data_IF_284773747822
#
_entry.id   IF_284773747822
#
_cell.length_a   1.000
_cell.length_b   1.000
_cell.length_c   1.000
_cell.angle_alpha   90.00
_cell.angle_beta   90.00
_cell.angle_gamma   90.00
#
_symmetry.space_group_name_H-M   'P 1'
#
loop_
_entity.id
_entity.type
_entity.pdbx_description
1 polymer ?
#
# COMPACT_ATOMS: atom_id res chain seq x y z
N UNK A 1 34.21 -60.41 24.38
CA UNK A 1 34.15 -59.29 25.52
C UNK A 1 33.52 -57.81 25.38
N UNK A 2 32.66 -57.46 25.83
CA UNK A 2 32.03 -56.26 25.07
C UNK A 2 32.82 -54.60 25.66
N UNK A 3 32.44 -53.49 25.09
CA UNK A 3 31.64 -52.52 25.38
C UNK A 3 31.56 -51.25 24.43
N UNK A 4 30.48 -51.05 24.08
CA UNK A 4 29.54 -50.23 23.59
C UNK A 4 30.14 -48.52 24.01
N UNK A 5 30.29 -47.67 23.76
CA UNK A 5 30.36 -46.26 24.10
C UNK A 5 29.66 -45.63 23.46
N UNK A 6 28.96 -44.66 24.90
CA UNK A 6 27.54 -43.70 24.31
C UNK A 6 27.45 -42.76 24.17
N UNK A 7 26.31 -42.56 23.81
CA UNK A 7 26.02 -40.69 23.21
C UNK A 7 25.51 -39.96 24.69
N UNK A 8 25.95 -38.73 24.51
CA UNK A 8 25.28 -37.75 24.99
C UNK A 8 25.59 -36.56 24.42
N UNK A 9 24.25 -35.97 23.51
CA UNK A 9 24.85 -34.26 23.36
C UNK A 9 24.55 -33.40 24.37
N UNK A 10 25.05 -31.98 24.83
CA UNK A 10 24.79 -31.74 25.58
C UNK A 10 24.47 -29.97 25.33
N UNK A 11 23.81 -29.17 24.90
CA UNK A 11 23.41 -27.89 24.56
C UNK A 11 23.77 -27.15 25.89
N UNK A 12 24.31 -25.98 26.26
CA UNK A 12 24.33 -25.44 26.68
C UNK A 12 24.22 -23.39 26.39
N UNK A 13 22.58 -23.06 26.65
CA UNK A 13 22.30 -21.99 26.03
C UNK A 13 23.18 -21.19 27.12
N UNK A 14 24.05 -19.87 27.06
CA UNK A 14 24.20 -18.75 27.99
C UNK A 14 23.80 -17.36 27.40
N UNK A 15 22.35 -17.48 28.78
CA UNK A 15 21.63 -16.42 28.86
C UNK A 15 22.66 -15.33 29.89
N UNK A 16 23.16 -13.95 29.02
CA UNK A 16 23.65 -13.10 30.11
C UNK A 16 22.74 -12.08 30.47
N UNK A 17 21.82 -12.00 31.72
CA UNK A 17 21.29 -10.60 32.24
C UNK A 17 21.83 -9.72 32.13
N UNK A 18 21.84 -8.32 31.50
CA UNK A 18 22.21 -7.32 31.92
C UNK A 18 21.02 -6.41 32.32
N UNK A 19 21.32 -6.69 34.37
CA UNK A 19 20.38 -5.69 35.02
C UNK A 19 20.84 -4.31 35.26
N UNK A 20 20.20 -3.30 34.63
CA UNK A 20 20.96 -2.15 34.72
C UNK A 20 19.68 -0.99 35.41
N UNK A 21 19.75 -0.66 36.22
CA UNK A 21 18.52 0.32 36.95
C UNK A 21 18.56 1.59 36.23
N UNK A 22 17.16 2.05 36.50
CA UNK A 22 16.89 3.52 36.74
C UNK A 22 15.35 3.84 37.65
N UNK A 23 15.69 3.94 38.94
CA UNK A 23 14.35 4.82 39.48
C UNK A 23 13.94 5.81 38.90
N UNK A 24 12.91 5.74 38.01
CA UNK A 24 12.18 6.69 37.90
C UNK A 24 11.29 7.19 39.04
N UNK A 25 11.55 8.14 39.97
CA UNK A 25 10.41 8.79 41.08
C UNK A 25 9.62 9.76 39.54
N UNK A 26 8.27 8.89 39.79
CA UNK A 26 6.55 10.24 39.33
C UNK A 26 6.54 10.70 40.53
N UNK A 27 6.81 12.15 40.38
CA UNK A 27 6.21 13.29 40.83
C UNK A 27 4.85 13.46 40.31
N UNK A 28 3.70 12.92 40.96
CA UNK A 28 2.03 13.84 40.50
C UNK A 28 1.77 15.20 40.64
N UNK A 29 0.95 15.23 39.74
CA UNK A 29 0.83 17.12 39.42
C UNK A 29 -0.69 16.95 39.24
N UNK A 30 -1.01 17.78 40.17
CA UNK A 30 -3.10 17.91 40.42
C UNK A 30 -3.50 18.51 39.53
N UNK A 31 -4.57 17.99 38.56
CA UNK A 31 -5.24 18.01 37.23
C UNK A 31 -6.14 18.86 38.00
N UNK A 32 -6.09 20.22 37.50
CA UNK A 32 -7.12 21.31 37.42
C UNK A 32 -8.05 20.99 36.53
N UNK A 33 -9.19 20.69 36.64
CA UNK A 33 -10.71 20.22 35.73
C UNK A 33 -10.89 21.83 35.20
N UNK A 34 -10.54 21.74 33.61
CA UNK A 34 -11.09 23.10 32.91
C UNK A 34 -12.19 22.80 32.53
N UNK A 35 -13.48 23.29 32.88
CA UNK A 35 -14.81 23.57 32.51
C UNK A 35 -14.64 23.60 31.13
N UNK A 36 -15.31 22.47 29.90
CA UNK A 36 -15.53 22.30 28.47
C UNK A 36 -16.94 23.71 28.62
N UNK A 37 -16.63 24.63 28.09
CA UNK A 37 -17.60 25.30 27.39
C UNK A 37 -17.77 24.76 25.70
N UNK A 38 -19.25 24.22 25.31
CA UNK A 38 -19.67 23.57 24.45
C UNK A 38 -18.84 24.58 23.12
N UNK A 39 -18.37 23.82 21.58
CA UNK A 39 -17.76 24.30 20.52
C UNK A 39 -19.48 24.79 19.76
N UNK A 40 -19.03 25.98 18.93
CA UNK A 40 -19.79 26.62 17.70
C UNK A 40 -20.07 25.65 16.76
N UNK A 41 -21.37 25.69 16.86
CA UNK A 41 -22.13 24.80 15.93
C UNK A 41 -21.43 24.74 14.50
N UNK A 42 -20.82 23.95 14.03
CA UNK A 42 -20.12 24.26 12.55
C UNK A 42 -21.52 23.58 11.17
N UNK A 43 -21.00 25.43 10.96
CA UNK A 43 -21.73 25.36 9.53
C UNK A 43 -21.82 24.71 8.32
N UNK A 44 -22.98 24.11 8.05
CA UNK A 44 -23.39 23.40 6.47
C UNK A 44 -21.61 22.41 6.27
N UNK A 45 -22.28 21.02 5.98
CA UNK A 45 -21.60 19.63 5.59
C UNK A 45 -22.01 20.17 4.29
N UNK A 46 -20.82 19.94 3.40
CA UNK A 46 -21.11 19.83 1.57
C UNK A 46 -21.73 18.77 1.61
N UNK A 47 -22.15 18.89 0.29
CA UNK A 47 -23.15 17.93 0.20
C UNK A 47 -22.49 16.15 0.07
N UNK A 48 -22.90 15.45 0.84
CA UNK A 48 -22.53 14.03 0.76
C UNK A 48 -22.97 13.56 -0.68
N UNK A 49 -21.59 13.42 -1.50
CA UNK A 49 -21.78 12.42 -3.07
C UNK A 49 -21.98 11.16 -2.47
N UNK A 50 -23.09 11.09 -3.23
CA UNK A 50 -23.72 9.78 -3.08
C UNK A 50 -23.29 8.13 -3.48
N UNK A 51 -22.17 8.48 -4.08
CA UNK A 51 -21.24 7.41 -4.82
C UNK A 51 -20.19 6.76 -3.31
N UNK A 52 -19.59 5.89 -3.95
CA UNK A 52 -18.59 4.84 -3.10
C UNK A 52 -17.49 5.97 -3.47
N UNK A 53 -16.68 6.66 -2.93
CA UNK A 53 -15.91 7.38 -2.31
C UNK A 53 -14.20 6.97 -3.33
N UNK A 54 -13.66 7.58 -4.07
CA UNK A 54 -12.01 7.58 -4.23
C UNK A 54 -11.26 6.26 -3.92
N UNK A 55 -11.38 6.52 -2.22
CA UNK A 55 -10.42 5.98 -1.20
C UNK A 55 -10.98 4.20 -1.37
N UNK A 56 -12.48 4.28 -0.98
CA UNK A 56 -13.37 3.04 -0.88
C UNK A 56 -13.07 2.46 -2.17
N UNK A 57 -12.79 2.42 -3.07
CA UNK A 57 -12.53 2.27 -4.46
C UNK A 57 -11.12 1.48 -4.82
N UNK A 58 -10.08 2.32 -4.02
CA UNK A 58 -8.61 1.99 -4.07
C UNK A 58 -8.61 0.83 -3.24
N UNK A 59 -9.06 0.65 -1.78
CA UNK A 59 -9.10 -0.45 -0.72
C UNK A 59 -9.99 -1.52 -1.35
N UNK A 60 -10.94 -1.80 -2.15
CA UNK A 60 -11.97 -2.24 -3.26
C UNK A 60 -10.56 -3.35 -3.65
N UNK A 61 -9.88 -2.32 -5.28
CA UNK A 61 -8.95 -3.15 -5.78
C UNK A 61 -7.92 -3.47 -5.09
N UNK A 62 -7.67 -3.23 -4.17
CA UNK A 62 -6.27 -3.36 -3.07
C UNK A 62 -6.50 -4.91 -2.82
N UNK A 63 -8.01 -5.09 -2.17
CA UNK A 63 -8.47 -5.98 -2.06
C UNK A 63 -8.29 -7.48 -3.20
N UNK A 64 -8.54 -6.75 -4.08
CA UNK A 64 -8.67 -7.74 -5.38
C UNK A 64 -9.92 -8.42 -5.62
N UNK A 65 -10.93 -6.80 -5.31
CA UNK A 65 -12.40 -6.98 -5.44
C UNK A 65 -12.70 -7.54 -6.97
N UNK A 66 -13.42 -8.27 -7.23
CA UNK A 66 -13.20 -8.64 -8.95
C UNK A 66 -14.47 -7.63 -9.63
N UNK A 67 -14.73 -7.21 -10.74
CA UNK A 67 -14.97 -6.40 -11.59
C UNK A 67 -14.70 -4.97 -11.45
N UNK A 68 -15.34 -4.03 -11.77
CA UNK A 68 -15.37 -2.57 -11.77
C UNK A 68 -16.75 -2.04 -11.03
N UNK A 69 -17.83 -3.14 -10.26
CA UNK A 69 -18.75 -2.34 -9.37
C UNK A 69 -18.56 -1.47 -8.24
N UNK A 70 -17.21 -1.32 -7.91
CA UNK A 70 -17.19 -0.13 -6.64
C UNK A 70 -16.62 0.63 -7.35
N UNK A 71 -16.62 1.15 -8.66
CA UNK A 71 -16.24 1.99 -9.38
C UNK A 71 -17.31 2.44 -10.12
N UNK A 72 -17.97 3.84 -9.62
CA UNK A 72 -19.31 4.40 -9.20
C UNK A 72 -19.11 5.97 -10.58
N UNK A 73 -20.17 6.11 -11.18
CA UNK A 73 -20.06 6.81 -12.63
C UNK A 73 -19.37 8.25 -12.34
N UNK A 74 -19.47 8.62 -11.06
CA UNK A 74 -18.64 9.83 -11.25
C UNK A 74 -17.26 9.83 -10.96
N UNK A 75 -17.14 8.67 -10.32
CA UNK A 75 -14.99 8.52 -10.10
C UNK A 75 -14.94 8.24 -11.60
N UNK A 76 -15.82 7.51 -12.75
CA UNK A 76 -15.16 7.29 -13.87
C UNK A 76 -15.24 8.80 -14.79
N UNK A 77 -16.01 9.94 -14.20
CA UNK A 77 -16.43 11.05 -14.86
C UNK A 77 -14.70 12.02 -14.33
N UNK A 78 -14.28 11.99 -12.64
CA UNK A 78 -12.98 12.55 -12.07
C UNK A 78 -12.05 11.42 -12.79
N UNK A 79 -11.59 10.19 -13.09
CA UNK A 79 -10.33 9.38 -14.04
C UNK A 79 -10.48 9.79 -15.25
N UNK A 80 -11.41 10.35 -15.85
CA UNK A 80 -11.46 10.85 -17.56
C UNK A 80 -11.49 9.46 -18.43
N UNK A 81 -11.72 8.16 -17.85
CA UNK A 81 -11.71 7.41 -18.86
C UNK A 81 -12.42 6.51 -17.98
N UNK A 82 -13.19 5.23 -19.01
CA UNK A 82 -13.55 3.99 -17.98
C UNK A 82 -12.79 3.04 -17.90
N UNK A 83 -12.64 2.24 -16.82
CA UNK A 83 -11.85 1.62 -16.41
C UNK A 83 -12.23 0.19 -16.64
N UNK A 84 -11.34 -0.59 -17.26
CA UNK A 84 -11.84 -2.26 -18.29
C UNK A 84 -11.56 -3.49 -17.18
N UNK A 85 -12.15 -4.48 -17.58
CA UNK A 85 -11.69 -5.84 -16.66
C UNK A 85 -11.01 -6.56 -17.22
N UNK A 86 -9.73 -7.02 -16.87
CA UNK A 86 -8.73 -7.88 -17.01
C UNK A 86 -8.46 -9.01 -15.69
N UNK A 87 -8.38 -10.38 -16.59
CA UNK A 87 -8.09 -11.22 -15.30
C UNK A 87 -9.03 -10.96 -14.06
N UNK A 88 -9.91 -10.69 -14.09
CA UNK A 88 -11.21 -10.25 -13.13
C UNK A 88 -11.14 -9.18 -12.24
N UNK A 89 -9.86 -8.33 -12.86
CA UNK A 89 -10.02 -6.90 -11.83
C UNK A 89 -10.28 -5.85 -13.10
N UNK A 90 -10.31 -4.51 -12.32
CA UNK A 90 -10.43 -3.33 -12.97
C UNK A 90 -9.36 -2.92 -13.39
N UNK A 91 -8.82 -2.33 -14.70
CA UNK A 91 -7.51 -2.04 -14.64
C UNK A 91 -7.84 -0.25 -15.59
N UNK A 92 -6.53 0.43 -15.99
CA UNK A 92 -6.60 1.42 -16.67
C UNK A 92 -6.04 0.72 -18.24
N UNK A 93 -7.18 1.44 -18.78
CA UNK A 93 -7.00 0.60 -20.44
C UNK A 93 -5.67 1.06 -21.05
N UNK A 94 -5.12 2.42 -20.83
CA UNK A 94 -4.23 2.98 -21.58
C UNK A 94 -2.98 2.95 -20.46
N UNK A 95 -2.75 2.10 -19.38
CA UNK A 95 -1.64 1.78 -18.34
C UNK A 95 -0.63 1.63 -19.12
N UNK A 96 0.68 1.32 -18.67
CA UNK A 96 1.47 0.53 -19.29
C UNK A 96 2.68 0.35 -18.06
N UNK A 97 3.61 -0.70 -18.20
CA UNK A 97 4.48 -0.85 -16.87
C UNK A 97 5.54 -0.32 -17.41
N UNK A 98 5.26 0.96 -16.40
CA UNK A 98 6.73 2.43 -16.44
C UNK A 98 7.80 2.12 -15.55
N UNK A 99 8.77 1.51 -16.35
CA UNK A 99 9.76 1.01 -15.27
C UNK A 99 11.02 1.45 -16.38
N UNK A 100 12.38 1.34 -16.09
CA UNK A 100 13.50 1.75 -16.29
C UNK A 100 13.83 1.13 -17.25
N UNK A 101 13.68 -0.55 -16.76
CA UNK A 101 13.89 -1.63 -17.26
C UNK A 101 12.83 -2.47 -18.07
N UNK A 102 13.53 -2.98 -19.63
CA UNK A 102 12.33 -3.92 -19.96
C UNK A 102 11.58 -5.15 -19.13
N UNK A 103 10.31 -4.60 -18.27
CA UNK A 103 9.69 -5.90 -17.55
C UNK A 103 9.26 -7.18 -18.46
N UNK A 104 8.90 -8.41 -17.98
CA UNK A 104 8.35 -9.36 -18.60
C UNK A 104 6.49 -9.09 -19.01
N UNK A 105 6.49 -9.17 -20.31
CA UNK A 105 5.03 -8.95 -20.99
C UNK A 105 4.01 -9.36 -20.06
N UNK A 106 4.12 -10.51 -19.66
CA UNK A 106 3.10 -11.28 -18.36
C UNK A 106 3.10 -10.21 -17.17
N UNK A 107 3.22 -9.12 -16.98
CA UNK A 107 3.61 -7.79 -15.99
C UNK A 107 2.13 -7.28 -16.43
N UNK A 108 2.02 -6.67 -17.70
CA UNK A 108 1.24 -5.65 -18.28
C UNK A 108 -0.40 -5.58 -17.63
N UNK A 109 -0.80 -6.75 -17.26
CA UNK A 109 -2.22 -6.78 -16.77
C UNK A 109 -1.93 -6.28 -15.11
N UNK A 110 -0.80 -6.73 -14.38
CA UNK A 110 -0.65 -6.18 -12.40
C UNK A 110 -0.55 -4.70 -12.85
N UNK A 111 0.27 -4.42 -14.07
CA UNK A 111 0.47 -2.67 -14.29
C UNK A 111 -0.58 -2.07 -14.07
N UNK A 112 -1.24 -2.10 -15.37
CA UNK A 112 -2.73 -1.54 -15.15
C UNK A 112 -3.43 -1.42 -14.45
N UNK A 113 -3.35 -2.88 -14.01
CA UNK A 113 -4.13 -2.73 -12.74
C UNK A 113 -3.94 -1.95 -11.28
N UNK A 114 -2.32 -1.91 -11.34
CA UNK A 114 -1.97 -0.91 -10.38
C UNK A 114 -1.97 0.98 -10.42
N UNK A 115 -2.00 0.90 -11.63
CA UNK A 115 -2.01 2.54 -12.22
C UNK A 115 -3.41 2.66 -12.18
N UNK A 116 -4.44 2.10 -12.45
CA UNK A 116 -5.66 2.43 -11.37
C UNK A 116 -6.24 3.15 -10.27
N UNK A 117 -5.46 1.90 -9.31
CA UNK A 117 -5.33 2.18 -7.74
C UNK A 117 -4.15 3.63 -7.81
N UNK A 118 -3.37 3.88 -8.32
CA UNK A 118 -2.53 5.38 -8.44
C UNK A 118 -3.57 6.46 -9.03
N UNK A 119 -4.34 6.15 -9.75
CA UNK A 119 -5.37 7.16 -10.32
C UNK A 119 -6.46 7.32 -9.52
N UNK A 120 -6.93 6.66 -8.66
CA UNK A 120 -7.87 6.41 -7.89
C UNK A 120 -7.32 6.81 -6.48
N UNK A 121 -6.19 6.73 -6.30
CA UNK A 121 -5.42 8.07 -4.94
C UNK A 121 -5.39 9.14 -5.35
N UNK A 122 -4.77 9.64 -7.00
CA UNK A 122 -4.39 10.75 -7.02
C UNK A 122 -6.28 11.46 -7.29
N UNK A 123 -7.78 10.59 -7.73
CA UNK A 123 -8.63 11.40 -7.27
C UNK A 123 -8.84 11.77 -5.98
N UNK A 124 -8.77 10.67 -4.75
CA UNK A 124 -8.76 10.91 -3.87
C UNK A 124 -8.01 12.70 -2.75
N UNK A 125 -7.04 12.19 -3.41
CA UNK A 125 -6.10 13.10 -3.18
C UNK A 125 -6.90 14.93 -3.67
N UNK A 126 -6.76 15.11 -4.93
CA UNK A 126 -7.94 16.18 -5.62
C UNK A 126 -9.18 16.79 -5.18
N UNK A 127 -9.75 15.35 -4.62
CA UNK A 127 -11.56 15.79 -3.88
C UNK A 127 -11.14 15.95 -2.75
N UNK A 128 -10.06 15.64 -2.01
CA UNK A 128 -10.09 16.06 -0.51
C UNK A 128 -10.57 14.62 0.56
N UNK A 129 -10.33 13.16 0.12
CA UNK A 129 -10.65 12.47 0.66
C UNK A 129 -9.15 12.02 1.35
N UNK A 130 -9.70 11.68 2.55
CA UNK A 130 -8.54 11.44 3.53
C UNK A 130 -7.78 9.83 2.90
N UNK A 131 -6.39 10.10 2.15
CA UNK A 131 -5.92 8.75 1.50
C UNK A 131 -5.39 7.99 3.00
N UNK A 132 -5.61 6.28 3.83
CA UNK A 132 -5.18 5.76 4.63
C UNK A 132 -3.58 5.54 4.07
N UNK A 133 -2.72 5.59 5.21
CA UNK A 133 -1.11 5.61 5.25
C UNK A 133 -0.98 4.29 4.45
N UNK A 134 -1.36 3.57 4.83
CA UNK A 134 -1.45 2.25 4.47
C UNK A 134 -1.63 1.77 2.40
N UNK A 135 -2.57 2.52 2.16
CA UNK A 135 -3.39 2.19 1.19
C UNK A 135 -2.28 2.08 -0.14
N UNK A 136 -1.56 2.72 -0.03
CA UNK A 136 -0.63 2.80 -1.54
C UNK A 136 0.35 1.94 -1.35
N UNK A 137 0.36 1.29 -0.02
CA UNK A 137 1.36 -0.22 -0.16
C UNK A 137 0.68 -1.18 0.25
N UNK A 138 -0.53 -1.64 0.18
CA UNK A 138 -1.83 -2.38 -0.13
C UNK A 138 -1.82 -2.50 -1.84
N UNK A 139 -1.56 -1.23 -2.30
CA UNK A 139 -1.99 -1.30 -3.68
C UNK A 139 -0.78 -2.10 -5.08
N UNK A 140 0.63 -1.46 -4.05
CA UNK A 140 1.87 -1.77 -4.53
C UNK A 140 2.22 -3.20 -4.60
N UNK A 141 1.49 -3.87 -3.02
CA UNK A 141 1.80 -5.78 -2.64
C UNK A 141 0.95 -6.53 -3.41
N UNK A 142 -0.30 -6.37 -4.33
CA UNK A 142 -1.16 -6.57 -4.91
C UNK A 142 -1.08 -6.46 -6.21
N UNK A 143 -0.25 -5.79 -6.81
CA UNK A 143 0.54 -5.44 -8.38
C UNK A 143 1.76 -6.37 -8.31
N UNK A 144 2.51 -6.30 -6.85
CA UNK A 144 3.86 -7.72 -6.90
C UNK A 144 3.03 -9.20 -7.34
N UNK A 145 2.29 -9.52 -6.26
CA UNK A 145 1.21 -10.45 -5.70
C UNK A 145 0.59 -10.74 -7.58
N UNK A 146 0.18 -10.24 -8.18
CA UNK A 146 -0.30 -10.45 -9.27
C UNK A 146 0.73 -11.05 -10.58
N UNK A 147 1.52 -9.94 -10.84
CA UNK A 147 3.09 -10.18 -11.19
C UNK A 147 4.10 -11.81 -10.93
N UNK A 148 3.74 -12.01 -9.67
CA UNK A 148 4.86 -12.95 -8.98
C UNK A 148 3.53 -13.81 -9.63
N UNK A 149 2.13 -14.63 -9.56
CA UNK A 149 1.11 -14.99 -10.12
C UNK A 149 1.65 -15.04 -11.61
N UNK A 150 1.79 -14.00 -12.03
CA UNK A 150 2.25 -14.50 -13.41
C UNK A 150 3.50 -15.00 -14.17
N UNK A 151 4.30 -15.56 -13.17
CA UNK A 151 5.47 -16.21 -13.39
C UNK A 151 5.49 -17.75 -13.55
N UNK A 152 6.45 -17.95 -14.46
CA UNK A 152 6.83 -19.32 -15.03
C UNK A 152 8.10 -19.92 -14.09
N UNK A 153 8.67 -18.71 -14.23
CA UNK A 153 10.49 -19.02 -13.66
C UNK A 153 10.61 -18.42 -12.38
N UNK A 154 12.05 -18.53 -12.15
CA UNK A 154 12.56 -17.96 -11.05
C UNK A 154 13.30 -16.41 -11.07
N UNK A 155 13.97 -16.64 -12.35
CA UNK A 155 13.84 -15.24 -12.93
C UNK A 155 12.90 -14.15 -12.67
N UNK A 156 11.50 -14.21 -13.43
CA UNK A 156 10.60 -13.52 -13.77
C UNK A 156 9.79 -13.40 -12.15
N UNK A 157 10.36 -14.40 -11.15
CA UNK A 157 9.97 -14.06 -9.82
C UNK A 157 10.77 -13.00 -9.12
N UNK A 158 11.75 -12.98 -9.48
CA UNK A 158 12.81 -12.33 -8.83
C UNK A 158 12.69 -10.53 -9.67
N UNK A 159 12.17 -10.45 -10.65
CA UNK A 159 11.62 -9.58 -11.39
C UNK A 159 10.21 -8.70 -10.20
N UNK A 160 9.27 -9.66 -10.36
CA UNK A 160 8.29 -9.44 -9.41
C UNK A 160 8.75 -8.76 -7.81
N UNK A 161 10.07 -9.12 -7.48
CA UNK A 161 10.36 -8.84 -6.03
C UNK A 161 10.75 -7.63 -6.56
N UNK A 162 11.79 -7.31 -7.16
CA UNK A 162 12.34 -6.13 -7.72
C UNK A 162 11.58 -4.83 -7.82
N UNK A 163 10.27 -4.94 -8.72
CA UNK A 163 9.34 -4.40 -8.88
C UNK A 163 8.74 -3.48 -7.43
N UNK A 164 8.34 -4.91 -7.07
CA UNK A 164 7.73 -4.15 -5.43
C UNK A 164 8.53 -3.14 -4.65
N UNK A 165 10.11 -3.80 -4.21
CA UNK A 165 10.76 -2.66 -3.50
C UNK A 165 10.65 -1.29 -4.64
N UNK A 166 11.32 -1.74 -5.82
CA UNK A 166 11.39 -0.10 -6.72
C UNK A 166 10.07 1.04 -6.13
N UNK A 167 8.83 0.03 -6.37
CA UNK A 167 7.51 1.19 -6.27
C UNK A 167 7.30 1.84 -4.52
N UNK A 168 7.79 0.31 -3.63
CA UNK A 168 7.80 0.72 -2.54
C UNK A 168 8.77 1.69 -1.65
N UNK A 169 9.62 1.75 -2.33
CA UNK A 169 11.13 2.98 -2.07
C UNK A 169 10.28 4.56 -2.06
N UNK A 170 9.92 4.22 -3.75
CA UNK A 170 9.24 5.42 -3.71
C UNK A 170 7.97 6.08 -3.02
N UNK A 171 7.14 4.68 -2.85
CA UNK A 171 5.89 5.44 -1.61
C UNK A 171 6.31 5.62 -0.95
N UNK A 172 7.16 5.47 -0.04
CA UNK A 172 8.03 5.56 1.11
C UNK A 172 8.35 7.01 0.69
N UNK A 173 9.63 7.26 0.04
CA UNK A 173 9.77 8.60 -0.26
C UNK A 173 9.23 9.55 -0.60
N UNK A 174 7.34 9.28 -1.20
CA UNK A 174 6.58 10.49 -1.37
C UNK A 174 5.65 10.17 -0.18
N UNK A 175 6.00 9.83 0.97
CA UNK A 175 4.80 10.11 2.34
C UNK A 175 3.70 8.90 2.14
N UNK A 176 3.68 7.79 1.65
CA UNK A 176 2.17 7.12 1.49
C UNK A 176 1.33 7.69 0.77
N UNK A 177 1.22 8.90 0.80
CA UNK A 177 0.29 9.57 -0.01
C UNK A 177 -0.23 9.31 -1.35
N UNK A 178 -0.90 9.78 -1.90
CA UNK A 178 -1.04 10.22 -3.79
C UNK A 178 -0.13 10.08 -4.32
N UNK A 179 0.45 9.53 -5.35
CA UNK A 179 1.48 9.70 -6.41
C UNK A 179 1.39 10.46 -7.41
N UNK A 180 2.22 11.23 -6.47
CA UNK A 180 2.92 12.64 -7.41
C UNK A 180 3.80 12.60 -8.59
N UNK A 181 3.82 13.68 -9.52
CA UNK A 181 4.72 13.10 -10.71
C UNK A 181 6.04 14.35 -10.48
N UNK A 182 7.17 13.78 -10.71
CA UNK A 182 8.16 14.25 -10.67
C UNK A 182 8.59 14.50 -11.54
N UNK A 183 8.93 15.82 -12.25
CA UNK A 183 9.33 16.23 -13.72
C UNK A 183 10.88 15.89 -13.88
N UNK A 184 12.11 16.53 -12.71
CA UNK A 184 13.25 16.05 -12.76
C UNK A 184 13.40 14.75 -12.91
N UNK A 185 12.33 13.80 -12.79
CA UNK A 185 12.61 12.35 -13.26
C UNK A 185 11.88 11.72 -14.08
N UNK A 186 11.91 12.90 -15.31
CA UNK A 186 10.87 12.00 -16.42
C UNK A 186 11.48 11.04 -17.38
N UNK A 187 12.75 10.80 -17.78
CA UNK A 187 13.64 9.81 -17.72
C UNK A 187 13.57 8.37 -16.46
N UNK A 188 12.95 8.92 -15.65
CA UNK A 188 12.86 7.42 -14.68
C UNK A 188 11.67 7.64 -14.44
N UNK A 189 10.60 5.70 -15.27
CA UNK A 189 9.34 6.11 -15.21
C UNK A 189 9.27 5.86 -13.67
N UNK A 190 8.39 6.07 -12.95
CA UNK A 190 8.11 5.56 -11.41
C UNK A 190 6.57 4.88 -11.41
#
# INVERSE_FOLDING_TARGET
>A
MTRTLNRTRSSRSASIVVAAGAALTVAMVPMVAAAATPPPEVQDAPAVRSGVGAVAAAEALAAGESGASYISGELVDELGYTPQVEDGLAMNPQGDCSSPVTLPASFEPACRTHDLGYDLLRVADRTGEHIPSELRSHLDRQMADRMRASCDTAGCKAMSVAAHVGVGLNTTRQGNGAPVSEPWLEWLPW
#
